data_IF_497511994823
#
_entry.id   IF_497511994823
#
_cell.length_a   1.000
_cell.length_b   1.000
_cell.length_c   1.000
_cell.angle_alpha   90.00
_cell.angle_beta   90.00
_cell.angle_gamma   90.00
#
_symmetry.space_group_name_H-M   'P 1'
#
loop_
_entity.id
_entity.type
_entity.pdbx_description
1 polymer ?
#
# COMPACT_ATOMS: atom_id res chain seq x y z
N UNK A 1 6.12 25.74 -2.10
CA UNK A 1 6.15 24.29 -2.33
C UNK A 1 4.38 24.10 -2.81
N UNK A 2 3.83 23.82 -3.99
CA UNK A 2 2.58 23.34 -4.12
C UNK A 2 2.60 22.05 -3.22
N UNK A 3 1.60 21.71 -2.32
CA UNK A 3 0.96 21.48 -1.07
C UNK A 3 0.09 20.15 -1.81
N UNK A 4 0.04 18.87 -2.41
CA UNK A 4 -1.11 17.91 -2.51
C UNK A 4 -2.54 18.05 -1.84
N UNK A 5 -3.41 18.11 -2.58
CA UNK A 5 -4.85 18.06 -2.05
C UNK A 5 -4.86 16.79 -1.32
N UNK A 6 -5.66 17.27 0.08
CA UNK A 6 -5.35 15.93 1.30
C UNK A 6 -6.48 14.99 0.34
N UNK A 7 -6.50 13.68 1.10
CA UNK A 7 -7.31 12.84 0.45
C UNK A 7 -8.02 12.26 1.42
N UNK A 8 -9.42 12.31 1.50
CA UNK A 8 -10.47 11.62 2.47
C UNK A 8 -10.18 10.44 2.57
N UNK A 9 -9.30 10.10 3.80
CA UNK A 9 -8.99 8.64 4.53
C UNK A 9 -10.29 7.89 4.45
N UNK A 10 -11.14 8.43 4.79
CA UNK A 10 -12.47 8.03 4.81
C UNK A 10 -13.49 7.54 3.64
N UNK A 11 -13.02 5.77 3.30
CA UNK A 11 -13.75 5.52 2.16
C UNK A 11 -12.65 5.38 1.14
N UNK A 12 -11.42 5.51 1.47
CA UNK A 12 -10.40 4.96 0.59
C UNK A 12 -10.59 3.86 0.03
N UNK A 13 -11.74 2.88 0.16
CA UNK A 13 -11.81 1.35 -0.20
C UNK A 13 -12.42 1.07 -1.50
N UNK A 14 -13.66 2.77 -1.42
CA UNK A 14 -14.95 2.72 -2.45
C UNK A 14 -14.20 3.61 -3.40
N UNK A 15 -12.78 4.20 -3.45
CA UNK A 15 -12.37 5.28 -4.58
C UNK A 15 -13.02 4.34 -6.01
N UNK A 16 -13.97 5.29 -7.21
CA UNK A 16 -14.26 5.15 -7.93
C UNK A 16 -13.04 6.01 -8.96
N UNK A 17 -12.96 5.55 -10.36
CA UNK A 17 -12.24 6.45 -11.25
C UNK A 17 -12.84 7.58 -11.72
N UNK A 18 -13.96 7.56 -11.34
CA UNK A 18 -14.63 9.37 -11.14
C UNK A 18 -14.10 10.24 -10.08
N UNK A 19 -13.80 9.70 -9.02
CA UNK A 19 -13.55 10.46 -7.89
C UNK A 19 -12.87 11.50 -7.86
N UNK A 20 -12.90 12.69 -7.17
CA UNK A 20 -12.31 13.88 -7.13
C UNK A 20 -10.56 13.61 -6.96
N UNK A 21 -10.33 12.78 -6.16
CA UNK A 21 -8.83 11.96 -6.03
C UNK A 21 -7.55 11.93 -7.07
N UNK A 22 -8.32 11.81 -8.37
CA UNK A 22 -7.53 11.79 -9.77
C UNK A 22 -7.69 12.61 -10.34
N UNK A 23 -6.20 13.42 -10.38
CA UNK A 23 -5.86 14.86 -10.79
C UNK A 23 -5.15 14.91 -11.84
N UNK A 24 -5.90 15.90 -12.90
CA UNK A 24 -5.20 15.54 -14.71
C UNK A 24 -4.04 16.39 -14.80
N UNK A 25 -3.40 16.92 -13.75
CA UNK A 25 -2.38 17.83 -13.62
C UNK A 25 -0.89 16.99 -14.47
N UNK A 26 -0.42 17.87 -15.29
CA UNK A 26 0.32 17.70 -16.13
C UNK A 26 -0.43 16.55 -17.36
N UNK A 27 -1.04 15.80 -17.44
CA UNK A 27 -2.15 15.51 -18.73
C UNK A 27 -2.71 16.15 -19.52
N UNK A 28 -3.21 17.29 -18.77
CA UNK A 28 -3.90 18.45 -19.87
C UNK A 28 -2.97 18.65 -21.04
N UNK A 29 -2.71 18.92 -22.19
CA UNK A 29 -1.58 19.44 -23.06
C UNK A 29 -1.78 20.38 -23.09
N UNK A 30 -2.32 21.61 -22.77
CA UNK A 30 -2.10 23.47 -22.50
C UNK A 30 -1.03 22.83 -21.47
N UNK A 31 -0.21 23.77 -22.34
CA UNK A 31 1.62 23.45 -21.76
C UNK A 31 2.38 25.16 -21.11
N UNK A 32 1.24 25.36 -20.56
CA UNK A 32 1.33 26.79 -19.49
C UNK A 32 2.08 26.31 -17.56
N UNK A 33 1.23 25.27 -17.64
CA UNK A 33 2.04 24.96 -15.97
C UNK A 33 2.78 23.47 -16.04
N UNK A 34 4.25 24.01 -14.92
CA UNK A 34 5.24 23.10 -14.74
C UNK A 34 4.66 22.32 -13.55
N UNK A 35 4.96 21.23 -13.93
CA UNK A 35 4.15 20.02 -12.63
C UNK A 35 4.76 20.02 -11.16
N UNK A 36 3.99 20.11 -10.11
CA UNK A 36 4.68 20.33 -9.08
C UNK A 36 5.36 19.46 -8.68
N UNK A 37 6.59 20.05 -8.18
CA UNK A 37 7.94 18.50 -7.76
C UNK A 37 7.54 17.36 -7.04
N UNK A 38 6.38 17.48 -6.03
CA UNK A 38 5.83 16.16 -5.89
C UNK A 38 5.70 15.03 -6.91
N UNK A 39 5.40 15.47 -8.44
CA UNK A 39 4.39 15.11 -8.79
C UNK A 39 5.74 14.87 -10.26
N UNK A 40 6.36 15.93 -10.84
CA UNK A 40 7.52 16.23 -11.49
C UNK A 40 9.37 15.25 -11.10
N UNK A 41 9.52 15.75 -10.01
CA UNK A 41 10.62 15.01 -9.25
C UNK A 41 10.99 13.65 -8.81
N UNK A 42 11.79 13.24 -9.52
CA UNK A 42 11.89 11.11 -9.15
C UNK A 42 12.50 11.03 -7.55
N UNK A 43 13.02 12.14 -7.14
CA UNK A 43 13.85 11.92 -6.13
C UNK A 43 12.57 12.10 -5.04
N UNK A 44 12.30 13.68 -5.15
CA UNK A 44 10.99 13.48 -4.26
C UNK A 44 9.72 12.46 -4.88
N UNK A 45 9.03 11.98 -5.52
CA UNK A 45 8.38 10.56 -5.58
C UNK A 45 9.27 9.63 -4.80
N UNK A 46 9.98 9.27 -5.18
CA UNK A 46 10.77 7.84 -4.33
C UNK A 46 10.71 7.67 -2.34
N UNK A 47 11.04 9.52 -2.07
CA UNK A 47 11.17 9.90 -1.10
C UNK A 47 9.45 9.67 -0.36
N UNK A 48 8.61 9.99 -0.90
CA UNK A 48 6.75 10.01 -0.63
C UNK A 48 6.57 8.62 -0.50
N UNK A 49 7.22 7.75 -1.75
CA UNK A 49 6.98 6.28 -1.52
C UNK A 49 7.32 5.45 -0.31
N UNK A 50 8.70 6.35 -0.20
CA UNK A 50 9.51 5.20 0.81
C UNK A 50 9.19 5.01 2.02
N UNK A 51 8.34 6.48 2.91
CA UNK A 51 7.48 5.98 3.85
C UNK A 51 6.32 5.20 4.22
N UNK A 52 5.44 4.97 3.46
CA UNK A 52 4.78 4.02 2.96
C UNK A 52 4.51 2.80 3.05
N UNK A 53 5.86 2.75 1.76
CA UNK A 53 6.56 1.15 1.71
C UNK A 53 7.26 0.69 2.89
N UNK A 54 7.80 1.81 3.57
CA UNK A 54 8.36 0.96 4.77
C UNK A 54 7.60 0.58 5.71
N UNK A 55 6.16 1.39 5.77
CA UNK A 55 5.49 0.81 6.74
C UNK A 55 4.21 -0.32 6.66
N UNK A 56 3.87 -0.41 5.29
CA UNK A 56 3.51 -1.67 4.64
C UNK A 56 4.48 -3.08 4.93
N UNK A 57 5.76 -2.54 4.59
CA UNK A 57 6.62 -3.79 4.95
C UNK A 57 6.62 -4.46 6.40
N UNK A 58 6.53 -3.23 7.10
CA UNK A 58 6.79 -3.81 8.56
C UNK A 58 4.89 -4.97 9.13
N UNK A 59 4.12 -3.86 8.29
CA UNK A 59 2.68 -4.75 8.23
C UNK A 59 2.73 -6.33 7.82
N UNK A 60 3.41 -6.36 6.47
CA UNK A 60 3.41 -7.23 5.87
C UNK A 60 4.37 -8.75 6.70
N UNK A 61 5.27 -7.90 6.93
CA UNK A 61 6.52 -9.18 8.05
C UNK A 61 4.98 -9.73 9.25
N UNK A 62 4.52 -8.60 9.86
CA UNK A 62 3.76 -9.05 10.68
C UNK A 62 2.52 -9.82 10.64
N UNK A 63 1.89 -10.12 9.08
CA UNK A 63 1.06 -10.97 8.62
C UNK A 63 1.56 -12.24 8.17
N UNK A 64 2.68 -12.38 7.85
CA UNK A 64 3.53 -13.17 7.58
C UNK A 64 3.55 -13.88 8.45
N UNK A 65 4.24 -13.39 9.62
CA UNK A 65 4.71 -14.34 10.73
C UNK A 65 3.05 -14.94 11.48
N UNK A 66 2.04 -14.52 11.32
CA UNK A 66 0.68 -14.78 12.17
C UNK A 66 0.73 -16.03 11.19
N UNK A 67 0.30 -15.65 9.26
CA UNK A 67 0.66 -16.72 8.76
C UNK A 67 1.21 -17.97 9.09
N UNK A 68 2.12 -17.84 9.22
CA UNK A 68 3.57 -19.07 9.71
C UNK A 68 3.14 -19.93 10.81
N UNK A 69 2.83 -18.94 11.77
CA UNK A 69 2.14 -19.40 12.98
C UNK A 69 1.23 -20.21 12.74
N UNK A 70 -0.04 -20.28 12.17
CA UNK A 70 -1.30 -21.13 11.81
C UNK A 70 -1.29 -22.32 11.10
N UNK A 71 0.09 -21.97 10.48
CA UNK A 71 0.71 -23.37 9.59
C UNK A 71 0.84 -24.31 10.21
N UNK A 72 2.12 -23.54 11.11
CA UNK A 72 2.63 -24.77 12.09
C UNK A 72 1.75 -25.17 13.11
N UNK A 73 0.74 -24.23 13.42
CA UNK A 73 -0.17 -25.15 14.17
C UNK A 73 -0.81 -25.76 14.03
N UNK A 74 -1.38 -25.70 12.79
CA UNK A 74 -2.33 -26.93 11.52
C UNK A 74 -1.50 -27.66 11.55
N UNK A 75 -0.42 -28.34 11.00
CA UNK A 75 0.59 -29.01 10.84
C UNK A 75 1.21 -30.08 11.59
N UNK A 76 0.68 -29.17 12.84
CA UNK A 76 1.61 -30.10 14.13
C UNK A 76 0.23 -30.67 14.75
N UNK A 77 -0.85 -30.21 14.57
CA UNK A 77 -2.19 -31.16 14.95
C UNK A 77 -2.31 -32.05 14.13
N UNK A 78 -2.67 -31.95 12.88
CA UNK A 78 -2.26 -33.38 11.97
C UNK A 78 -1.79 -34.46 12.28
N UNK A 79 -0.62 -33.72 12.38
CA UNK A 79 0.86 -35.11 12.87
C UNK A 79 0.54 -35.32 14.09
N UNK A 80 -0.09 -34.90 14.94
CA UNK A 80 -0.54 -35.91 16.57
C UNK A 80 -1.69 -36.55 16.46
N UNK A 81 -2.28 -36.50 15.32
CA UNK A 81 -4.05 -37.13 15.17
C UNK A 81 -3.31 -38.49 13.72
N UNK A 82 -2.39 -38.25 13.09
CA UNK A 82 -1.44 -39.79 12.76
C UNK A 82 -1.35 -40.36 13.64
N UNK A 83 -0.40 -39.86 14.50
CA UNK A 83 0.71 -41.14 15.42
C UNK A 83 -0.42 -41.42 16.64
N UNK A 84 -1.62 -40.86 16.66
CA UNK A 84 -2.63 -41.37 17.52
C UNK A 84 -3.20 -42.61 16.85
N UNK A 85 -3.13 -42.53 16.18
CA UNK A 85 -4.11 -43.82 15.22
C UNK A 85 -3.21 -44.99 14.47
N UNK A 86 -1.86 -44.72 14.48
CA UNK A 86 -0.79 -45.73 14.64
C UNK A 86 -1.01 -46.70 15.60
#
# INVERSE_FOLDING_TARGET
AVIPKPVDINGLSDIGVDDVIWDNAGLDGDVEETPPAWLADEKTREGIKAMPMYDWGKEEISQLNIEMQALFASLTEQYLDIEKAV
#
